data_IF_523701273907
#
_entry.id   IF_523701273907
#
_cell.length_a   1.000
_cell.length_b   1.000
_cell.length_c   1.000
_cell.angle_alpha   90.00
_cell.angle_beta   90.00
_cell.angle_gamma   90.00
#
_symmetry.space_group_name_H-M   'P 1'
#
loop_
_entity.id
_entity.type
_entity.pdbx_description
1 polymer ?
#
# COMPACT_ATOMS: atom_id res chain seq x y z
N UNK A 1 -6.93 19.81 -9.93
CA UNK A 1 -7.20 18.98 -8.87
C UNK A 1 -6.06 18.70 -8.55
N UNK A 2 -6.22 18.71 -6.94
CA UNK A 2 -5.05 18.88 -6.32
C UNK A 2 -4.83 16.87 -5.72
N UNK A 3 -3.45 16.34 -6.48
CA UNK A 3 -3.49 15.07 -5.71
C UNK A 3 -3.02 15.04 -4.06
N UNK A 4 -3.45 14.03 -3.93
CA UNK A 4 -2.54 13.58 -2.54
C UNK A 4 -1.39 12.59 -2.57
N UNK A 5 -0.52 13.09 -2.91
CA UNK A 5 1.09 12.48 -3.20
C UNK A 5 2.28 12.15 -2.17
N UNK A 6 2.93 11.37 -1.98
CA UNK A 6 4.23 11.51 -1.44
C UNK A 6 4.70 9.97 -1.52
N UNK A 7 5.84 9.91 -0.72
CA UNK A 7 6.39 8.76 -0.84
C UNK A 7 6.52 7.95 0.48
N UNK A 8 7.41 6.70 0.40
CA UNK A 8 7.52 5.81 1.38
C UNK A 8 8.83 6.24 2.17
N UNK A 9 8.94 6.87 3.39
CA UNK A 9 9.36 7.74 4.92
C UNK A 9 10.20 6.76 5.61
N UNK A 10 11.49 7.08 6.23
CA UNK A 10 11.96 6.64 7.49
C UNK A 10 11.30 7.73 8.57
N UNK A 11 11.05 6.60 9.31
CA UNK A 11 10.43 7.20 11.11
C UNK A 11 11.70 7.51 11.74
N UNK A 12 12.84 7.72 11.39
CA UNK A 12 14.02 7.97 12.18
C UNK A 12 13.79 8.98 12.77
N UNK A 13 13.81 9.30 13.82
CA UNK A 13 13.72 10.37 14.50
C UNK A 13 12.38 11.05 15.12
N UNK A 14 11.37 10.23 14.52
CA UNK A 14 10.41 9.82 14.91
C UNK A 14 8.99 10.84 14.08
N UNK A 15 8.04 11.27 14.75
CA UNK A 15 6.56 11.71 14.10
C UNK A 15 7.25 12.77 13.60
N UNK A 16 7.88 14.33 14.46
CA UNK A 16 8.00 15.42 14.22
C UNK A 16 9.30 15.27 12.87
N UNK A 17 9.82 14.43 13.13
CA UNK A 17 11.02 14.01 11.71
C UNK A 17 10.70 13.51 10.45
N UNK A 18 9.90 12.83 10.55
CA UNK A 18 8.55 11.89 9.83
C UNK A 18 7.60 13.36 8.78
N UNK A 19 7.37 13.89 9.17
CA UNK A 19 6.71 15.37 9.02
C UNK A 19 7.35 16.29 7.95
N UNK A 20 8.54 16.63 9.02
CA UNK A 20 9.45 17.67 7.94
C UNK A 20 9.77 16.56 6.80
N UNK A 21 10.41 15.40 6.40
CA UNK A 21 10.50 14.72 5.40
C UNK A 21 9.72 14.91 4.07
N UNK A 22 8.02 14.32 4.72
CA UNK A 22 6.92 14.83 3.74
C UNK A 22 6.91 16.35 3.41
N UNK A 23 7.36 17.36 4.17
CA UNK A 23 7.16 18.66 3.55
C UNK A 23 8.34 18.94 3.14
N UNK A 24 9.60 18.61 2.70
CA UNK A 24 10.96 18.83 2.19
C UNK A 24 10.90 18.08 0.46
N UNK A 25 9.62 16.62 1.01
CA UNK A 25 9.41 16.11 -0.76
C UNK A 25 8.05 17.09 -1.01
N UNK A 26 7.66 18.02 -0.47
CA UNK A 26 6.70 18.36 -1.06
C UNK A 26 5.26 17.67 -0.96
N UNK A 27 5.49 16.54 -0.20
CA UNK A 27 4.01 15.82 0.14
C UNK A 27 3.14 16.15 0.34
N UNK A 28 2.21 15.41 0.06
CA UNK A 28 0.34 15.53 0.84
C UNK A 28 -0.35 14.18 1.50
N UNK A 29 0.21 13.17 1.02
CA UNK A 29 -0.19 11.80 1.76
C UNK A 29 1.68 10.94 1.90
N UNK A 30 1.92 10.18 2.19
CA UNK A 30 2.81 8.91 2.69
C UNK A 30 2.67 8.23 3.33
N UNK A 31 3.72 7.35 2.97
CA UNK A 31 3.60 5.73 3.86
C UNK A 31 5.16 5.71 4.93
N UNK A 32 4.79 5.08 5.72
CA UNK A 32 5.92 4.57 6.35
C UNK A 32 6.23 2.96 6.83
N UNK A 33 6.98 2.69 7.73
CA UNK A 33 6.92 1.31 8.34
C UNK A 33 6.57 1.86 9.78
N UNK A 34 5.53 1.24 10.52
CA UNK A 34 5.46 1.54 12.29
C UNK A 34 6.90 0.91 12.97
N UNK A 35 7.39 -0.54 12.26
CA UNK A 35 8.23 -0.70 13.08
C UNK A 35 9.31 -1.17 12.20
N UNK A 36 10.17 -1.98 12.56
CA UNK A 36 11.43 -2.28 11.52
C UNK A 36 11.00 -3.10 10.55
N UNK A 37 11.32 -2.97 8.90
CA UNK A 37 10.59 -3.91 7.98
C UNK A 37 10.74 -5.32 8.47
N UNK A 38 12.19 -5.50 8.76
CA UNK A 38 13.06 -7.09 8.60
C UNK A 38 12.61 -7.78 9.80
N UNK A 39 12.02 -7.15 11.09
CA UNK A 39 11.68 -7.85 11.84
C UNK A 39 12.77 -7.82 12.87
N UNK A 40 13.88 -6.90 13.06
CA UNK A 40 14.31 -6.65 14.53
C UNK A 40 13.71 -6.01 15.02
N UNK A 41 13.72 -6.22 16.05
CA UNK A 41 12.93 -4.85 17.02
C UNK A 41 13.66 -3.95 17.36
N UNK A 42 13.09 -2.92 16.31
CA UNK A 42 13.39 -1.25 16.43
C UNK A 42 12.64 -0.74 17.30
N UNK A 43 12.99 0.69 18.08
CA UNK A 43 12.24 1.16 18.68
C UNK A 43 10.69 1.50 17.78
N UNK A 44 9.82 0.62 18.71
CA UNK A 44 8.44 1.34 17.78
C UNK A 44 8.68 2.61 17.82
N UNK A 45 7.32 3.54 17.31
CA UNK A 45 7.34 4.83 17.03
C UNK A 45 6.56 5.14 18.36
N UNK A 46 6.88 6.10 19.20
CA UNK A 46 6.12 6.38 20.60
C UNK A 46 4.34 6.58 20.41
N UNK A 47 3.19 5.87 20.89
CA UNK A 47 2.16 5.71 20.78
C UNK A 47 1.54 7.04 21.65
N UNK A 48 2.31 7.80 22.67
CA UNK A 48 1.78 9.17 23.05
C UNK A 48 2.10 10.07 21.92
N UNK A 49 2.67 10.23 21.06
CA UNK A 49 3.03 11.28 20.18
C UNK A 49 1.77 10.54 18.55
N UNK A 50 1.21 9.37 18.47
CA UNK A 50 0.32 9.33 17.65
C UNK A 50 -0.98 10.17 17.34
N UNK A 51 -1.82 10.52 18.28
CA UNK A 51 -2.52 11.39 18.65
C UNK A 51 -2.61 12.82 18.13
N UNK A 52 -1.36 13.37 18.76
CA UNK A 52 -0.87 14.41 18.65
C UNK A 52 -0.47 14.50 17.14
N UNK A 53 0.43 13.73 16.32
CA UNK A 53 0.68 13.57 15.25
C UNK A 53 -0.26 13.49 14.17
N UNK A 54 -1.37 12.59 14.34
CA UNK A 54 -2.73 12.38 13.48
C UNK A 54 -3.53 14.18 13.58
N UNK A 55 -3.99 14.87 14.67
CA UNK A 55 -4.19 16.22 14.72
C UNK A 55 -3.47 17.26 13.71
N UNK A 56 -2.28 17.23 13.67
CA UNK A 56 -1.42 17.45 13.21
C UNK A 56 -1.54 17.89 11.61
N UNK A 57 -1.54 16.35 10.87
CA UNK A 57 -1.53 15.63 9.90
C UNK A 57 -3.25 16.25 9.28
N UNK A 58 -3.57 16.46 9.79
CA UNK A 58 -5.82 16.56 9.77
C UNK A 58 -5.69 18.27 9.57
N UNK A 59 -4.41 19.14 10.71
CA UNK A 59 -4.81 20.56 10.72
C UNK A 59 -4.08 21.27 9.14
N UNK A 60 -3.19 20.21 8.55
CA UNK A 60 -2.60 20.55 7.96
C UNK A 60 -2.44 20.34 6.28
N UNK A 61 -4.10 19.15 6.34
CA UNK A 61 -5.03 19.18 5.00
C UNK A 61 -4.10 18.08 4.19
N UNK A 62 -3.69 17.14 5.37
CA UNK A 62 -2.74 15.67 4.40
C UNK A 62 -4.18 14.65 4.08
N UNK A 63 -3.87 13.91 2.67
CA UNK A 63 -4.87 12.98 2.65
C UNK A 63 -4.61 11.85 3.31
N UNK A 64 -5.37 10.52 3.31
CA UNK A 64 -5.51 9.36 3.79
C UNK A 64 -3.62 8.87 4.28
N UNK A 65 -3.42 8.77 5.34
CA UNK A 65 -2.04 8.16 5.07
C UNK A 65 -1.80 6.80 4.88
N UNK A 66 -0.82 5.92 4.01
CA UNK A 66 -1.09 4.93 3.88
C UNK A 66 0.14 4.13 4.61
N UNK A 67 -0.02 3.37 6.10
CA UNK A 67 1.42 2.76 6.30
C UNK A 67 1.72 1.70 5.87
N UNK A 68 2.74 1.44 6.06
CA UNK A 68 3.14 -0.20 5.81
C UNK A 68 3.84 -1.12 6.29
N UNK A 69 2.84 -2.49 6.24
CA UNK A 69 3.68 -3.09 7.67
C UNK A 69 4.55 -4.23 7.10
N UNK A 70 5.40 -4.60 7.81
CA UNK A 70 6.51 -4.86 7.44
C UNK A 70 6.33 -6.25 6.76
N UNK A 71 7.16 -6.58 5.82
CA UNK A 71 7.53 -7.40 4.94
C UNK A 71 7.24 -8.78 5.71
N UNK A 72 8.15 -8.72 6.20
CA UNK A 72 8.06 -10.48 7.35
C UNK A 72 6.77 -11.13 7.76
N UNK A 73 5.57 -10.00 7.89
CA UNK A 73 4.44 -10.35 8.03
C UNK A 73 3.71 -11.38 7.14
N UNK A 74 4.02 -12.46 7.08
CA UNK A 74 3.61 -13.22 6.16
C UNK A 74 2.09 -14.08 6.58
N UNK A 75 0.97 -14.06 6.56
CA UNK A 75 -0.18 -14.82 6.96
C UNK A 75 -0.83 -15.96 6.21
N UNK A 76 0.02 -16.14 5.11
CA UNK A 76 -0.04 -17.48 4.14
C UNK A 76 0.82 -18.47 4.63
N UNK A 77 1.72 -18.15 5.09
CA UNK A 77 3.04 -19.28 5.45
C UNK A 77 2.29 -20.44 6.44
N UNK A 78 3.45 -21.38 5.95
CA UNK A 78 3.36 -22.89 6.83
C UNK A 78 3.31 -23.00 8.23
N UNK A 79 4.50 -22.17 8.50
CA UNK A 79 4.93 -21.83 10.22
C UNK A 79 3.84 -21.29 10.78
N UNK A 80 3.04 -21.81 12.01
CA UNK A 80 2.24 -21.54 12.25
C UNK A 80 2.75 -20.52 13.35
N UNK A 81 3.91 -20.52 14.11
CA UNK A 81 4.43 -19.49 14.96
C UNK A 81 4.78 -18.26 14.31
N UNK A 82 5.19 -18.39 13.13
CA UNK A 82 5.53 -17.20 11.82
C UNK A 82 4.05 -16.10 12.01
N UNK A 83 3.10 -17.49 11.88
CA UNK A 83 1.62 -16.51 11.35
C UNK A 83 0.74 -15.74 12.52
N UNK A 84 1.34 -16.62 13.38
CA UNK A 84 0.89 -16.09 14.88
C UNK A 84 1.60 -14.74 14.96
N UNK A 85 2.72 -15.08 15.16
CA UNK A 85 3.78 -13.63 15.03
C UNK A 85 3.20 -12.23 14.27
N UNK A 86 2.63 -12.82 13.08
CA UNK A 86 2.28 -11.57 11.82
C UNK A 86 0.64 -11.30 12.63
N UNK A 87 -0.16 -11.87 13.09
CA UNK A 87 -1.25 -11.74 13.46
C UNK A 87 -1.20 -10.42 15.05
N UNK A 88 -0.48 -11.12 15.68
CA UNK A 88 -0.20 -9.94 16.61
C UNK A 88 0.60 -8.36 16.40
N UNK A 89 1.49 -8.97 15.59
CA UNK A 89 1.88 -7.15 15.77
C UNK A 89 1.01 -6.40 14.33
N UNK A 90 0.47 -7.29 13.42
CA UNK A 90 -0.68 -6.57 12.86
C UNK A 90 -1.58 -6.23 14.03
N UNK A 91 -2.24 -6.48 14.82
CA UNK A 91 -2.69 -5.71 15.79
C UNK A 91 -2.25 -4.85 16.44
N UNK A 92 -0.89 -5.11 17.25
CA UNK A 92 -0.51 -3.87 17.42
C UNK A 92 0.03 -2.93 16.72
N UNK A 93 0.07 -2.96 15.68
CA UNK A 93 0.07 -1.92 14.30
C UNK A 93 -1.21 -1.32 14.52
N UNK A 94 -1.97 -2.01 14.52
CA UNK A 94 -3.59 -1.22 13.86
C UNK A 94 -3.93 -0.53 15.41
N UNK A 95 -3.67 -0.68 16.71
CA UNK A 95 -4.08 0.23 17.80
C UNK A 95 -3.11 1.12 17.79
N UNK A 96 -1.86 1.18 17.30
CA UNK A 96 -0.94 2.29 17.28
C UNK A 96 -1.65 3.43 16.36
N UNK A 97 -1.78 3.52 15.17
CA UNK A 97 -2.92 3.91 14.14
C UNK A 97 -4.22 4.29 14.50
N UNK A 98 -4.93 3.47 15.36
CA UNK A 98 -6.03 3.88 16.04
C UNK A 98 -5.66 5.45 16.49
N UNK A 99 -4.76 5.72 17.30
CA UNK A 99 -4.89 6.71 17.78
C UNK A 99 -4.55 8.00 16.76
N UNK A 100 -4.06 7.49 15.55
CA UNK A 100 -4.24 8.54 14.07
C UNK A 100 -5.39 8.93 14.01
N UNK A 101 -5.98 8.00 13.58
CA UNK A 101 -7.35 8.24 12.86
C UNK A 101 -8.30 8.05 14.06
N UNK A 102 -8.44 8.15 15.71
CA UNK A 102 -9.23 9.07 16.57
C UNK A 102 -8.95 10.80 16.64
N UNK A 103 -7.57 10.81 16.40
CA UNK A 103 -7.23 12.28 16.16
C UNK A 103 -7.87 13.27 15.03
N UNK A 104 -8.86 12.05 14.00
CA UNK A 104 -9.09 12.84 12.94
C UNK A 104 -8.58 12.76 11.54
N UNK A 105 -7.33 11.96 11.11
CA UNK A 105 -6.75 11.60 10.64
C UNK A 105 -6.97 10.54 9.43
N UNK A 106 -7.72 10.31 8.15
CA UNK A 106 -7.66 9.12 7.74
C UNK A 106 -6.09 8.21 7.56
N UNK A 107 -6.19 6.90 7.99
CA UNK A 107 -5.23 5.95 7.49
C UNK A 107 -5.19 4.33 7.52
N UNK A 108 -4.86 4.13 6.54
CA UNK A 108 -4.61 2.26 6.03
C UNK A 108 -3.46 2.11 6.96
N UNK A 109 -3.88 0.82 6.80
CA UNK A 109 -2.52 -0.01 6.86
C UNK A 109 -2.11 -1.11 5.43
N UNK A 110 -1.43 -0.35 5.27
CA UNK A 110 -1.28 -1.89 3.53
C UNK A 110 -0.24 -3.13 4.32
N UNK A 111 -0.74 -3.87 3.70
CA UNK A 111 -0.34 -5.35 3.60
C UNK A 111 0.32 -6.07 2.17
N UNK A 112 0.96 -6.45 2.22
CA UNK A 112 1.86 -7.95 1.22
C UNK A 112 0.88 -8.89 2.20
N UNK A 113 0.01 -9.21 0.81
CA UNK A 113 -1.09 -10.50 1.44
C UNK A 113 -0.27 -11.66 1.98
N UNK A 114 0.36 -12.47 1.36
CA UNK A 114 1.27 -13.38 1.89
C UNK A 114 1.98 -14.00 0.67
N UNK A 115 3.03 -15.10 1.12
CA UNK A 115 3.41 -16.23 0.37
C UNK A 115 2.71 -17.41 1.01
N UNK A 116 2.49 -18.56 0.11
CA UNK A 116 1.81 -20.02 0.62
C UNK A 116 2.95 -20.68 0.58
N UNK A 117 4.36 -20.07 0.11
CA UNK A 117 5.37 -21.94 0.63
C UNK A 117 4.90 -22.73 0.19
N UNK A 118 4.73 -23.17 -0.83
CA UNK A 118 4.16 -24.78 -1.41
C UNK A 118 3.06 -25.04 -1.05
N UNK A 119 2.04 -24.66 -0.45
CA UNK A 119 1.12 -25.07 0.46
C UNK A 119 -0.26 -24.94 -1.09
N UNK A 120 0.02 -24.19 -1.59
CA UNK A 120 -1.01 -23.65 -2.86
C UNK A 120 -1.81 -22.71 -2.42
N UNK A 121 -2.44 -21.74 -3.47
CA UNK A 121 -2.79 -20.80 -3.90
C UNK A 121 -4.07 -20.80 -2.82
N UNK A 122 -4.91 -21.66 -2.46
CA UNK A 122 -6.26 -21.83 -2.86
C UNK A 122 -5.94 -21.77 -0.61
N UNK A 123 -4.98 -22.41 -0.19
CA UNK A 123 -4.56 -22.56 0.72
C UNK A 123 -4.25 -20.92 1.63
N UNK A 124 -3.31 -20.60 0.93
CA UNK A 124 -2.87 -19.32 0.78
C UNK A 124 -3.62 -18.55 1.68
N UNK A 125 -4.52 -18.12 0.49
CA UNK A 125 -5.76 -17.15 0.32
C UNK A 125 -6.90 -17.35 1.80
N UNK A 126 -6.47 -18.80 2.17
CA UNK A 126 -7.71 -19.57 3.17
C UNK A 126 -6.93 -18.72 4.50
N UNK A 127 -5.99 -19.23 5.09
CA UNK A 127 -4.78 -18.80 5.60
C UNK A 127 -4.78 -17.46 6.05
N UNK A 128 -4.58 -16.71 4.96
CA UNK A 128 -4.94 -14.78 4.98
C UNK A 128 -6.08 -14.47 5.75
N UNK A 129 -7.28 -14.93 5.01
CA UNK A 129 -8.54 -14.99 5.57
C UNK A 129 -8.67 -14.89 6.86
N UNK A 130 -8.11 -16.02 7.12
CA UNK A 130 -8.71 -16.53 8.58
C UNK A 130 -7.23 -15.52 9.67
N UNK A 131 -6.52 -15.32 9.51
CA UNK A 131 -5.80 -14.47 9.85
C UNK A 131 -5.98 -13.32 10.18
N UNK A 132 -6.53 -12.59 9.13
CA UNK A 132 -7.02 -11.22 9.25
C UNK A 132 -8.45 -10.83 9.86
N UNK A 133 -9.02 -12.29 9.89
CA UNK A 133 -10.36 -12.37 11.05
C UNK A 133 -9.55 -12.25 12.90
N UNK A 134 -9.07 -13.01 12.85
CA UNK A 134 -7.80 -12.97 13.96
C UNK A 134 -7.53 -11.73 14.33
N UNK A 135 -6.72 -10.96 13.18
CA UNK A 135 -6.42 -9.62 14.15
C UNK A 135 -7.40 -8.59 13.94
N UNK A 136 -9.17 -8.62 13.63
CA UNK A 136 -9.56 -7.84 13.75
C UNK A 136 -10.62 -8.39 15.23
N UNK A 137 -10.38 -9.18 15.18
CA UNK A 137 -11.27 -9.87 16.56
C UNK A 137 -10.24 -9.03 17.86
N UNK A 138 -8.66 -8.81 17.60
CA UNK A 138 -8.23 -8.35 18.55
C UNK A 138 -7.80 -6.64 18.36
N UNK A 139 -7.61 -6.13 17.23
CA UNK A 139 -8.05 -4.49 17.09
C UNK A 139 -8.77 -4.51 15.68
N UNK A 140 -9.58 -3.45 16.17
CA UNK A 140 -10.52 -2.69 14.61
C UNK A 140 -10.31 -1.09 14.54
N UNK A 141 -10.85 -0.42 13.75
CA UNK A 141 -11.06 0.78 13.56
C UNK A 141 -9.78 1.46 12.18
N UNK A 142 -8.93 0.60 12.07
CA UNK A 142 -7.83 0.95 10.81
C UNK A 142 -7.94 -0.37 9.82
N UNK A 143 -8.42 0.66 8.52
CA UNK A 143 -8.66 -0.73 7.60
C UNK A 143 -7.45 -1.35 6.60
N UNK A 144 -7.48 -2.77 6.68
CA UNK A 144 -6.23 -3.12 6.05
C UNK A 144 -6.07 -3.14 4.46
N UNK A 145 -5.33 -2.75 4.08
CA UNK A 145 -5.64 -2.72 2.58
C UNK A 145 -4.46 -4.20 2.31
N UNK A 146 -4.74 -4.96 0.86
CA UNK A 146 -4.09 -6.34 0.35
C UNK A 146 -3.43 -5.10 -0.82
N UNK A 147 -2.53 -5.36 -0.66
CA UNK A 147 -1.61 -4.84 -1.92
C UNK A 147 -1.80 -5.90 -3.51
N UNK A 148 -1.97 -4.93 -4.48
CA UNK A 148 -2.10 -6.18 -5.76
C UNK A 148 -0.26 -6.73 -6.08
N UNK A 149 -0.04 -8.04 -5.77
CA UNK A 149 1.23 -8.26 -6.12
C UNK A 149 1.34 -8.69 -7.31
N UNK A 150 3.18 -8.47 -7.93
CA UNK A 150 3.83 -9.23 -8.82
C UNK A 150 3.18 -10.42 -9.14
N UNK A 151 3.28 -11.78 -8.26
CA UNK A 151 3.17 -12.54 -8.38
C UNK A 151 4.78 -13.77 -8.59
N UNK A 152 5.25 -12.62 -7.58
CA UNK A 152 6.52 -13.37 -7.63
C UNK A 152 6.60 -14.90 -6.78
N UNK A 153 7.54 -15.60 -7.10
CA UNK A 153 7.70 -17.14 -6.32
C UNK A 153 6.49 -17.63 -6.02
N UNK A 154 5.83 -17.70 -4.40
CA UNK A 154 4.59 -18.31 -4.46
C UNK A 154 3.83 -17.29 -3.52
N UNK A 155 4.14 -15.97 -3.94
CA UNK A 155 3.07 -14.59 -3.53
C UNK A 155 1.65 -15.01 -4.19
N UNK A 156 0.47 -14.44 -2.89
CA UNK A 156 -0.83 -14.63 -2.94
C UNK A 156 -1.22 -13.00 -3.20
N UNK A 157 -2.45 -13.19 -3.35
CA UNK A 157 -3.32 -11.06 -4.39
C UNK A 157 -2.24 -11.05 -5.49
N UNK A 158 -1.61 -11.90 -6.40
CA UNK A 158 -1.10 -11.81 -8.04
C UNK A 158 -2.06 -11.81 -8.60
N UNK A 159 -3.27 -11.65 -8.27
CA UNK A 159 -4.48 -11.50 -9.47
C UNK A 159 -5.48 -11.09 -8.66
N UNK A 160 -6.30 -10.38 -9.34
CA UNK A 160 -8.08 -9.99 -8.59
C UNK A 160 -8.76 -10.97 -8.19
N UNK A 161 -8.68 -12.36 -8.88
CA UNK A 161 -9.44 -13.26 -7.96
C UNK A 161 -8.88 -13.67 -6.93
N UNK A 162 -7.71 -13.98 -7.07
CA UNK A 162 -6.96 -14.13 -5.34
C UNK A 162 -7.27 -13.05 -4.41
N UNK A 163 -7.49 -12.00 -4.83
CA UNK A 163 -8.07 -10.67 -3.78
C UNK A 163 -9.16 -10.90 -3.21
N UNK A 164 -10.15 -11.20 -3.92
CA UNK A 164 -11.03 -11.20 -3.74
C UNK A 164 -11.29 -12.46 -3.00
N UNK A 165 -11.08 -13.31 -3.31
CA UNK A 165 -11.20 -14.58 -2.40
C UNK A 165 -10.87 -14.48 -1.62
N UNK A 166 -9.34 -13.59 -0.98
CA UNK A 166 -9.14 -12.86 0.35
C UNK A 166 -10.42 -12.45 1.42
N UNK A 167 -10.94 -11.57 -0.03
CA UNK A 167 -11.88 -10.34 1.36
C UNK A 167 -12.79 -11.29 1.22
N UNK A 168 -12.95 -12.39 0.56
CA UNK A 168 -14.58 -13.04 0.47
C UNK A 168 -14.67 -13.80 1.88
N UNK A 169 -13.25 -14.46 2.29
CA UNK A 169 -13.14 -14.89 3.64
C UNK A 169 -12.89 -14.33 4.88
N UNK A 170 -12.63 -13.09 4.73
CA UNK A 170 -12.76 -11.87 5.61
C UNK A 170 -14.09 -11.35 6.63
N UNK A 171 -14.66 -11.77 7.12
CA UNK A 171 -15.72 -11.60 8.44
C UNK A 171 -16.29 -9.99 8.62
N UNK A 172 -15.53 -9.45 8.30
CA UNK A 172 -15.81 -7.81 8.77
C UNK A 172 -15.26 -7.28 7.48
N UNK A 173 -15.84 -7.73 6.20
CA UNK A 173 -16.30 -6.58 4.57
C UNK A 173 -15.38 -5.41 4.75
N UNK A 174 -15.65 -4.67 5.93
CA UNK A 174 -16.09 -2.70 5.94
C UNK A 174 -14.56 -2.39 6.59
N UNK A 175 -13.67 -3.76 6.75
CA UNK A 175 -12.18 -3.41 7.01
C UNK A 175 -11.15 -3.85 6.31
N UNK A 176 -11.33 -3.92 5.27
CA UNK A 176 -10.74 -4.64 4.15
C UNK A 176 -10.83 -3.95 2.95
N UNK A 177 -9.27 -3.28 2.09
CA UNK A 177 -9.71 -2.66 0.52
C UNK A 177 -8.46 -3.37 0.03
N UNK A 178 -8.37 -2.56 -0.80
CA UNK A 178 -6.84 -2.62 -1.72
C UNK A 178 -6.00 -1.74 -2.00
N UNK A 179 -4.56 -1.89 -1.76
CA UNK A 179 -3.53 -0.99 -2.26
C UNK A 179 -3.58 -1.08 -3.92
N UNK A 180 -3.62 -0.36 -5.08
CA UNK A 180 -3.35 -0.95 -6.11
C UNK A 180 -1.72 -0.37 -6.73
N UNK A 181 -1.18 -1.63 -7.16
CA UNK A 181 0.36 -1.35 -6.66
C UNK A 181 0.52 -1.46 -8.94
N UNK A 182 1.13 -0.24 -9.30
CA UNK A 182 0.75 -0.21 -10.90
C UNK A 182 2.10 -0.84 -11.40
N UNK A 183 3.09 -1.28 -11.01
CA UNK A 183 4.00 -2.00 -11.22
C UNK A 183 3.94 -3.67 -10.71
N UNK A 184 3.12 -3.95 -9.93
CA UNK A 184 2.92 -5.45 -9.53
C UNK A 184 1.92 -6.04 -10.22
N UNK A 185 1.11 -4.94 -10.76
CA UNK A 185 -0.18 -5.29 -12.02
C UNK A 185 0.33 -5.82 -13.14
N UNK A 186 1.37 -4.63 -13.69
CA UNK A 186 1.58 -4.72 -15.10
C UNK A 186 3.22 -6.13 -14.63
N UNK A 187 3.10 -6.66 -13.89
CA UNK A 187 4.40 -7.29 -13.49
C UNK A 187 3.36 -8.71 -13.58
N UNK A 188 2.24 -8.83 -12.93
CA UNK A 188 0.96 -9.91 -12.64
C UNK A 188 0.76 -10.32 -14.16
N UNK A 189 0.66 -9.20 -15.45
CA UNK A 189 0.35 -9.67 -16.56
C UNK A 189 -0.93 -8.42 -16.88
N UNK A 190 -1.77 -7.95 -16.43
CA UNK A 190 -2.72 -6.78 -16.72
C UNK A 190 -1.72 -5.85 -17.70
N UNK A 191 -2.49 -5.63 -18.77
CA UNK A 191 -1.69 -4.64 -19.78
C UNK A 191 -2.17 -2.72 -19.48
N UNK A 192 -1.44 -2.17 -18.40
CA UNK A 192 -1.99 -0.89 -17.97
C UNK A 192 -1.68 0.11 -19.22
N UNK A 193 -0.41 -0.38 -20.39
CA UNK A 193 -0.11 0.57 -21.21
C UNK A 193 -1.13 0.20 -22.53
N UNK A 194 -1.25 -0.74 -22.80
CA UNK A 194 -2.68 -0.33 -24.15
C UNK A 194 -3.83 -1.10 -23.78
N UNK A 195 -4.12 -1.76 -22.73
CA UNK A 195 -5.60 -2.08 -22.26
C UNK A 195 -5.79 -1.32 -20.44
N UNK A 196 -5.75 0.38 -20.60
CA UNK A 196 -6.00 0.71 -19.06
C UNK A 196 -7.21 0.16 -18.66
N UNK A 197 -8.44 0.71 -20.08
CA UNK A 197 -9.88 0.48 -19.60
C UNK A 197 -10.44 -0.91 -19.18
N UNK A 198 -9.63 -1.74 -20.03
CA UNK A 198 -10.10 -3.07 -19.69
C UNK A 198 -9.46 -3.41 -18.37
N UNK A 199 -8.58 -3.72 -17.98
CA UNK A 199 -7.93 -3.52 -16.60
C UNK A 199 -8.48 -2.84 -15.89
N UNK A 200 -9.07 -1.74 -15.77
CA UNK A 200 -9.79 -1.11 -14.88
C UNK A 200 -11.34 -1.75 -14.94
N UNK A 201 -11.93 -2.62 -16.09
CA UNK A 201 -13.38 -2.80 -15.62
C UNK A 201 -13.00 -3.97 -15.08
N UNK A 202 -11.91 -4.95 -15.33
CA UNK A 202 -12.07 -6.43 -14.77
C UNK A 202 -11.82 -5.92 -13.14
N UNK A 203 -11.08 -5.22 -12.48
CA UNK A 203 -10.74 -4.61 -11.15
C UNK A 203 -12.25 -3.93 -10.62
N UNK A 204 -12.87 -3.23 -11.22
CA UNK A 204 -14.37 -3.14 -10.72
C UNK A 204 -15.24 -4.40 -10.97
N UNK A 205 -15.46 -5.29 -12.13
CA UNK A 205 -16.18 -6.30 -11.61
C UNK A 205 -15.76 -7.70 -10.69
N UNK A 206 -14.44 -7.51 -9.95
CA UNK A 206 -13.96 -8.50 -9.68
C UNK A 206 -13.46 -8.47 -8.00
N UNK A 207 -13.68 -6.84 -7.64
CA UNK A 207 -13.09 -6.54 -6.59
C UNK A 207 -14.12 -4.84 -5.93
N UNK A 208 -14.22 -4.59 -7.65
CA UNK A 208 -15.25 -2.98 -7.24
C UNK A 208 -13.95 -1.66 -6.78
N UNK A 209 -14.15 -1.57 -7.71
CA UNK A 209 -13.14 0.33 -7.44
C UNK A 209 -13.68 0.82 -6.69
N UNK A 210 -14.60 0.63 -5.20
CA UNK A 210 -14.74 1.47 -4.21
C UNK A 210 -13.85 0.65 -3.10
N UNK A 211 -13.31 -0.65 -3.21
CA UNK A 211 -12.40 -0.99 -2.65
C UNK A 211 -11.14 -0.70 -2.67
N UNK A 212 -10.49 0.18 -3.93
CA UNK A 212 -9.65 0.18 -3.76
C UNK A 212 -9.30 1.43 -3.10
N UNK A 213 -8.61 2.05 -2.24
CA UNK A 213 -8.37 2.78 -1.43
C UNK A 213 -6.89 3.57 -1.56
N UNK A 214 -5.99 2.94 -1.93
CA UNK A 214 -4.14 3.60 -1.71
C UNK A 214 -4.01 3.33 -3.48
N UNK A 215 -2.89 3.99 -3.88
CA UNK A 215 -1.94 3.36 -5.41
C UNK A 215 -0.59 3.30 -4.75
N UNK A 216 0.40 2.30 -4.59
CA UNK A 216 1.62 2.71 -5.15
C UNK A 216 1.97 2.85 -6.63
N UNK A 217 2.16 3.98 -6.89
CA UNK A 217 2.24 4.59 -7.84
C UNK A 217 4.29 4.22 -8.08
N UNK A 218 4.70 3.45 -8.88
CA UNK A 218 5.93 2.89 -9.34
C UNK A 218 6.05 2.45 -10.97
N UNK A 219 6.58 2.91 -11.33
CA UNK A 219 7.22 2.83 -12.91
C UNK A 219 8.12 0.88 -12.61
N UNK A 220 7.67 0.16 -13.77
CA UNK A 220 8.08 -1.32 -13.58
C UNK A 220 9.86 -1.36 -14.28
N UNK A 221 10.69 -1.30 -14.00
CA UNK A 221 12.09 -2.20 -15.03
C UNK A 221 11.51 -2.92 -15.81
N UNK A 222 10.86 -4.21 -15.81
CA UNK A 222 10.27 -5.33 -16.47
C UNK A 222 9.47 -4.79 -17.16
N UNK A 223 8.48 -5.65 -18.22
CA UNK A 223 7.10 -5.86 -19.73
C UNK A 223 6.55 -6.57 -18.83
N UNK A 224 5.17 -6.58 -19.31
CA UNK A 224 3.84 -7.05 -18.44
C UNK A 224 4.34 -8.77 -18.70
N UNK A 225 3.73 -9.32 -18.01
CA UNK A 225 4.22 -10.64 -17.04
C UNK A 225 4.98 -10.95 -16.24
N UNK A 226 5.74 -10.21 -16.26
CA UNK A 226 7.17 -10.39 -15.89
C UNK A 226 7.77 -11.21 -14.49
N UNK A 227 6.53 -10.98 -13.26
CA UNK A 227 6.70 -11.69 -11.97
C UNK A 227 8.01 -11.39 -11.31
N UNK A 228 8.48 -10.23 -11.80
CA UNK A 228 10.12 -9.95 -11.31
C UNK A 228 9.96 -8.52 -9.55
N UNK A 229 9.00 -7.40 -9.63
CA UNK A 229 8.70 -6.78 -8.69
C UNK A 229 9.93 -5.95 -8.64
N UNK A 230 10.44 -5.38 -9.36
CA UNK A 230 11.21 -3.91 -9.12
C UNK A 230 10.64 -2.79 -9.80
N UNK A 231 10.62 -1.62 -9.02
CA UNK A 231 10.60 -0.43 -9.28
C UNK A 231 11.13 0.34 -10.08
N UNK A 232 10.84 0.70 -11.03
CA UNK A 232 11.68 1.78 -11.67
C UNK A 232 11.28 3.23 -10.94
N UNK A 233 12.26 4.17 -11.20
CA UNK A 233 11.38 5.66 -11.08
C UNK A 233 10.54 6.27 -12.55
N UNK A 234 9.17 7.02 -12.12
CA UNK A 234 8.84 7.48 -12.95
C UNK A 234 9.18 7.87 -14.72
N UNK A 235 8.33 7.16 -15.37
CA UNK A 235 8.74 7.45 -16.36
C UNK A 235 10.20 6.71 -16.94
N UNK A 236 10.99 6.08 -16.37
CA UNK A 236 12.17 5.06 -16.41
C UNK A 236 11.60 4.17 -17.07
N UNK A 237 10.58 3.35 -16.47
CA UNK A 237 10.36 1.86 -16.95
C UNK A 237 9.12 2.06 -18.18
N UNK A 238 8.65 0.41 -18.03
CA UNK A 238 7.65 0.56 -19.08
C UNK A 238 6.19 0.74 -18.85
N UNK A 239 5.58 1.16 -18.01
CA UNK A 239 4.72 1.64 -17.98
C UNK A 239 4.45 3.01 -18.45
N UNK A 240 5.83 3.79 -18.27
CA UNK A 240 6.10 5.20 -19.10
C UNK A 240 5.22 6.73 -18.98
N UNK A 241 5.47 7.76 -19.20
CA UNK A 241 4.70 8.97 -19.05
C UNK A 241 3.16 8.84 -19.50
N UNK A 242 2.70 8.22 -20.41
CA UNK A 242 1.44 8.33 -20.94
C UNK A 242 0.64 7.34 -20.31
N UNK A 243 1.02 6.35 -19.81
CA UNK A 243 0.23 5.57 -18.41
C UNK A 243 0.14 6.37 -16.89
N UNK A 244 1.04 7.22 -16.90
CA UNK A 244 0.56 7.70 -15.64
C UNK A 244 0.16 9.13 -15.85
N UNK A 245 0.20 9.71 -16.93
CA UNK A 245 -0.26 11.19 -17.05
C UNK A 245 -2.46 10.37 -17.42
N UNK A 246 -2.29 9.57 -17.62
CA UNK A 246 -3.70 8.70 -17.61
C UNK A 246 -4.05 8.33 -16.03
N UNK A 247 -3.50 7.89 -15.48
CA UNK A 247 -3.62 7.41 -14.06
C UNK A 247 -4.16 8.61 -13.67
N UNK A 248 -3.25 10.07 -13.11
CA UNK A 248 -3.51 11.23 -12.36
C UNK A 248 -4.82 12.37 -12.65
N UNK A 249 -5.50 11.44 -14.23
CA UNK A 249 -6.21 12.20 -14.63
C UNK A 249 -7.80 11.44 -14.15
N UNK A 250 -7.92 9.93 -14.19
CA UNK A 250 -8.67 8.86 -13.92
C UNK A 250 -9.82 9.88 -12.53
N UNK A 251 -11.13 9.76 -12.82
CA UNK A 251 -11.88 10.36 -12.10
C UNK A 251 -12.02 9.64 -10.92
N UNK A 252 -11.36 8.57 -10.71
CA UNK A 252 -11.56 7.42 -9.36
C UNK A 252 -10.11 7.69 -8.88
N UNK A 253 -9.26 7.27 -9.75
CA UNK A 253 -8.14 7.04 -8.99
C UNK A 253 -6.94 8.12 -8.61
N UNK A 254 -7.68 9.27 -9.30
CA UNK A 254 -6.83 10.72 -9.06
C UNK A 254 -6.82 11.18 -7.91
N UNK A 255 -8.10 10.88 -7.14
CA UNK A 255 -8.68 10.84 -5.91
C UNK A 255 -8.07 10.25 -4.45
N UNK A 256 -7.51 9.17 -4.27
CA UNK A 256 -7.00 8.37 -3.98
C UNK A 256 -5.26 8.49 -3.62
N UNK A 257 -4.72 8.41 -2.18
CA UNK A 257 -3.75 8.76 -1.86
C UNK A 257 -2.65 7.87 -2.62
N UNK A 258 -1.71 8.85 -3.29
CA UNK A 258 -0.85 7.79 -4.13
C UNK A 258 0.80 7.90 -3.28
N UNK A 259 1.29 6.69 -3.43
CA UNK A 259 2.82 6.44 -2.54
C UNK A 259 3.70 6.09 -3.46
N UNK A 260 4.60 6.83 -3.91
CA UNK A 260 5.95 6.23 -4.17
C UNK A 260 6.60 5.62 -3.38
N UNK A 261 7.39 4.51 -4.00
CA UNK A 261 8.44 3.25 -3.50
C UNK A 261 9.33 3.46 -4.15
N UNK A 262 9.60 4.07 -5.71
CA UNK A 262 11.14 4.18 -6.48
C UNK A 262 11.97 4.41 -5.37
N UNK A 263 13.04 4.24 -6.25
CA UNK A 263 14.22 4.13 -5.28
C UNK A 263 15.32 5.71 -5.74
N UNK A 264 15.19 6.31 -4.07
CA UNK A 264 15.78 7.74 -4.66
C UNK A 264 17.62 7.26 -5.21
N UNK A 265 17.38 8.34 -6.01
CA UNK A 265 18.57 8.29 -6.64
C UNK A 265 19.62 9.58 -6.24
N UNK A 266 18.80 10.26 -5.94
CA UNK A 266 19.27 12.10 -5.28
C UNK A 266 18.40 12.30 -4.07
N UNK A 267 18.88 13.33 -2.79
CA UNK A 267 17.88 13.61 -2.22
C UNK A 267 16.72 14.39 -2.90
N UNK A 268 16.56 14.86 -3.96
CA UNK A 268 15.43 15.30 -4.62
C UNK A 268 14.23 14.61 -5.65
N UNK A 269 14.73 13.26 -5.59
CA UNK A 269 14.10 11.76 -6.28
C UNK A 269 12.95 12.45 -6.21
N UNK A 270 12.37 11.99 -5.07
CA UNK A 270 10.89 11.53 -4.70
C UNK A 270 10.29 13.11 -5.17
N UNK A 271 10.93 14.30 -4.64
CA UNK A 271 10.14 15.50 -5.22
C UNK A 271 9.84 15.79 -6.48
N UNK A 272 10.93 15.56 -6.91
CA UNK A 272 11.13 15.78 -8.49
C UNK A 272 10.04 14.83 -9.15
N UNK A 273 10.01 13.51 -8.94
CA UNK A 273 8.74 12.70 -8.90
C UNK A 273 7.26 13.39 -8.69
N UNK A 274 6.92 13.49 -7.68
CA UNK A 274 5.94 14.22 -7.38
C UNK A 274 5.62 15.63 -7.87
N UNK A 275 6.52 16.61 -8.36
CA UNK A 275 6.38 18.01 -9.44
C UNK A 275 5.79 17.08 -10.29
N UNK A 276 6.63 16.00 -10.87
CA UNK A 276 6.30 15.49 -12.22
C UNK A 276 4.60 14.71 -12.39
N UNK A 277 4.54 14.14 -11.76
CA UNK A 277 3.05 13.46 -11.37
C UNK A 277 2.07 14.74 -11.30
N UNK A 278 2.36 15.79 -10.57
CA UNK A 278 1.45 17.07 -10.33
C UNK A 278 1.28 17.83 -11.58
N UNK A 279 2.49 17.99 -12.46
CA UNK A 279 2.39 18.68 -14.03
C UNK A 279 1.65 17.87 -15.09
N UNK A 280 1.32 16.36 -14.87
CA UNK A 280 0.63 15.93 -15.85
C UNK A 280 -1.08 15.64 -15.47
N UNK A 281 -1.30 16.32 -14.49
CA UNK A 281 -3.06 16.63 -14.39
C UNK A 281 -3.03 17.74 -15.34
N UNK A 282 -4.48 17.47 -16.10
CA UNK A 282 -4.90 17.87 -17.07
C UNK A 282 -6.14 19.71 -15.99
N UNK A 283 -6.14 20.45 -16.80
CA UNK A 283 -6.98 21.59 -15.89
C UNK A 283 -8.57 21.73 -16.63
#
# INVERSE_FOLDING_TARGET
MELYIGSHLSTAGGWNALLERSHEEGGTAFAFFPRSPYGKRSKALDPAGAAAFGARLKAEGYGPLVVHAPYVYNLAGKDEAKRTFAIEALAEDIELLTAIREAGQEVYINIHPGAHVGQGTETGCRLISEGLNQVFERADGVMVLLETMAGKGTECGRNFDELATIMDGVENKANVGVTFDTCHVLDAGYDLVNDYDGVMHQLDVVIGLAKVKAIHVNDSQFGLDSHKDRHANIGEGQLGIPFFTRLVNDPIMAKLPMILETKEQTPATHRDEIELLRGLVQK
#
